data_IF_117201974188
#
_entry.id   IF_117201974188
#
_cell.length_a   1.000
_cell.length_b   1.000
_cell.length_c   1.000
_cell.angle_alpha   90.00
_cell.angle_beta   90.00
_cell.angle_gamma   90.00
#
_symmetry.space_group_name_H-M   'P 1'
#
loop_
_entity.id
_entity.type
_entity.pdbx_description
1 polymer ?
#
# COMPACT_ATOMS: atom_id res chain seq x y z
N UNK A 1 -17.39 -11.33 46.50
CA UNK A 1 -18.08 -11.82 45.07
C UNK A 1 -17.33 -11.32 44.00
N UNK A 2 -16.79 -11.16 43.39
CA UNK A 2 -15.40 -11.54 42.77
C UNK A 2 -15.62 -10.27 41.59
N UNK A 3 -14.55 -9.70 41.58
CA UNK A 3 -14.39 -8.51 40.14
C UNK A 3 -13.98 -9.04 39.34
N UNK A 4 -13.49 -10.93 39.54
CA UNK A 4 -13.07 -11.53 38.54
C UNK A 4 -13.50 -11.66 37.42
N UNK A 5 -15.06 -12.27 37.32
CA UNK A 5 -15.63 -13.13 36.63
C UNK A 5 -15.81 -11.28 35.32
N UNK A 6 -15.90 -10.50 35.56
CA UNK A 6 -16.37 -9.68 34.59
C UNK A 6 -15.26 -9.48 33.43
N UNK A 7 -13.72 -9.55 34.09
CA UNK A 7 -12.77 -9.32 33.29
C UNK A 7 -12.22 -10.76 32.64
N UNK A 8 -12.91 -11.67 33.21
CA UNK A 8 -12.79 -13.37 32.10
C UNK A 8 -13.47 -13.41 30.67
N UNK A 9 -14.92 -12.29 30.77
CA UNK A 9 -16.31 -12.28 29.96
C UNK A 9 -15.64 -11.00 28.78
N UNK A 10 -14.96 -10.09 29.06
CA UNK A 10 -14.24 -9.50 27.95
C UNK A 10 -13.41 -9.72 27.18
N UNK A 11 -14.01 -10.50 25.72
CA UNK A 11 -13.84 -10.13 24.29
C UNK A 11 -12.55 -9.18 24.16
N UNK A 12 -11.77 -9.14 23.42
CA UNK A 12 -10.92 -8.42 22.70
C UNK A 12 -11.79 -7.76 21.78
N UNK A 13 -11.89 -6.64 21.91
CA UNK A 13 -12.47 -6.20 20.67
C UNK A 13 -11.10 -5.22 19.82
N UNK A 14 -11.09 -5.41 18.72
CA UNK A 14 -10.21 -5.20 18.19
C UNK A 14 -10.70 -3.77 17.05
N UNK A 15 -10.68 -2.42 17.35
CA UNK A 15 -11.76 -1.34 17.18
C UNK A 15 -10.63 -0.79 15.96
N UNK A 16 -9.45 -1.62 15.16
CA UNK A 16 -9.18 -1.20 14.15
C UNK A 16 -9.88 -1.40 12.86
N UNK A 17 -10.55 -0.04 12.09
CA UNK A 17 -11.27 0.61 11.19
C UNK A 17 -10.91 -0.47 9.98
N UNK A 18 -11.29 -1.28 9.01
CA UNK A 18 -11.06 -1.77 8.11
C UNK A 18 -10.09 -0.89 6.94
N UNK A 19 -8.85 -1.65 6.15
CA UNK A 19 -8.31 -0.59 5.30
C UNK A 19 -8.99 -0.72 4.24
N UNK A 20 -9.49 0.68 3.47
CA UNK A 20 -10.48 1.05 2.52
C UNK A 20 -9.14 1.34 1.04
N UNK A 21 -8.95 0.74 0.13
CA UNK A 21 -8.41 0.57 -0.66
C UNK A 21 -9.12 1.23 -2.24
N UNK A 22 -10.10 2.61 -1.66
CA UNK A 22 -10.81 2.80 -2.66
C UNK A 22 -10.05 3.67 -4.12
N UNK A 23 -8.94 3.85 -3.67
CA UNK A 23 -8.78 5.04 -4.83
C UNK A 23 -7.46 3.76 -5.36
N UNK A 24 -7.13 3.00 -5.28
CA UNK A 24 -5.76 2.25 -5.62
C UNK A 24 -7.05 1.52 -6.53
N UNK A 25 -8.32 0.25 -6.14
CA UNK A 25 -9.19 0.22 -7.07
C UNK A 25 -9.78 0.63 -7.81
N UNK A 26 -9.89 1.86 -7.96
CA UNK A 26 -10.66 2.56 -9.05
C UNK A 26 -9.95 3.69 -9.98
N UNK A 27 -8.58 3.95 -9.28
CA UNK A 27 -8.25 4.73 -10.38
C UNK A 27 -6.76 4.12 -10.79
N UNK A 28 -6.16 2.35 -10.43
CA UNK A 28 -4.91 2.22 -10.32
C UNK A 28 -5.51 0.95 -10.40
N UNK A 29 -5.99 0.41 -11.37
CA UNK A 29 -6.77 -0.96 -11.33
C UNK A 29 -5.41 -2.22 -11.84
N UNK A 30 -4.79 -1.50 -12.47
CA UNK A 30 -3.37 -2.38 -13.98
C UNK A 30 -2.11 -2.37 -12.55
N UNK A 31 -1.84 -3.27 -12.08
CA UNK A 31 -0.49 -3.39 -11.79
C UNK A 31 0.68 -4.33 -12.53
N UNK A 32 1.59 -3.46 -13.15
CA UNK A 32 3.03 -3.72 -13.48
C UNK A 32 3.87 -4.00 -12.83
N UNK A 33 4.36 -5.12 -12.68
CA UNK A 33 5.87 -5.53 -11.85
C UNK A 33 7.07 -5.45 -12.89
N UNK A 34 8.37 -4.49 -12.11
CA UNK A 34 9.43 -4.00 -13.00
C UNK A 34 10.60 -4.62 -11.68
N UNK A 35 11.57 -5.46 -12.55
CA UNK A 35 12.52 -5.76 -11.38
C UNK A 35 13.91 -4.71 -10.95
N UNK A 36 13.75 -3.87 -12.28
CA UNK A 36 14.94 -2.42 -11.72
C UNK A 36 14.23 -1.42 -10.99
N UNK A 37 15.30 -1.01 -10.06
CA UNK A 37 15.05 0.12 -8.84
C UNK A 37 14.27 1.59 -9.51
N UNK A 38 15.18 1.65 -11.02
CA UNK A 38 14.56 2.87 -11.67
C UNK A 38 13.62 2.36 -13.15
N UNK A 39 12.38 3.31 -12.99
CA UNK A 39 11.35 2.95 -14.42
C UNK A 39 12.07 4.49 -14.74
N UNK A 40 11.77 3.70 -16.54
CA UNK A 40 11.87 4.98 -17.16
C UNK A 40 10.51 5.34 -18.40
N UNK A 41 9.97 6.09 -18.49
CA UNK A 41 8.56 6.60 -18.88
C UNK A 41 8.89 7.89 -19.52
N UNK A 42 8.10 7.46 -20.88
CA UNK A 42 8.33 8.63 -22.43
C UNK A 42 7.07 9.30 -22.05
N UNK A 43 7.39 10.92 -21.97
CA UNK A 43 5.90 11.62 -21.75
C UNK A 43 6.32 12.64 -22.97
N UNK A 44 5.02 12.62 -24.00
CA UNK A 44 4.58 13.31 -25.16
C UNK A 44 3.92 14.31 -24.75
N UNK A 45 3.92 15.49 -24.40
CA UNK A 45 2.84 16.65 -24.63
C UNK A 45 2.99 17.32 -25.97
N UNK A 46 1.53 16.54 -26.52
CA UNK A 46 0.83 16.90 -28.20
C UNK A 46 0.62 18.17 -28.11
N UNK A 47 0.74 18.94 -28.73
CA UNK A 47 -0.04 20.01 -29.76
C UNK A 47 -1.06 19.83 -30.18
N UNK A 48 -2.05 20.21 -30.26
CA UNK A 48 -3.20 19.84 -31.36
C UNK A 48 -3.29 20.72 -32.51
N UNK A 49 -2.34 20.27 -33.53
CA UNK A 49 -1.74 21.11 -33.88
C UNK A 49 -2.64 21.38 -35.69
N UNK A 50 -3.52 22.12 -35.72
CA UNK A 50 -4.34 22.57 -37.13
C UNK A 50 -3.89 22.63 -38.00
N UNK A 51 -4.40 22.14 -38.83
CA UNK A 51 -3.47 21.79 -40.08
C UNK A 51 -3.86 23.26 -41.17
N UNK A 52 -2.99 23.63 -41.72
CA UNK A 52 -2.96 24.45 -42.20
C UNK A 52 -3.32 24.40 -43.58
N UNK A 53 -4.42 25.72 -44.05
CA UNK A 53 -4.46 26.35 -45.01
C UNK A 53 -3.43 26.36 -46.21
N UNK A 54 -3.87 26.04 -47.39
CA UNK A 54 -2.72 26.10 -48.51
C UNK A 54 -3.51 26.87 -49.85
N UNK A 55 -2.76 28.09 -49.90
CA UNK A 55 -3.55 27.87 -51.58
C UNK A 55 -3.36 26.79 -52.66
N UNK A 56 -3.80 26.63 -53.57
CA UNK A 56 -4.04 25.57 -54.25
C UNK A 56 -3.04 25.31 -55.50
N UNK A 57 -2.23 26.50 -55.55
CA UNK A 57 -0.83 26.65 -56.31
C UNK A 57 0.32 26.55 -55.07
N UNK A 58 0.09 25.88 -54.30
CA UNK A 58 1.32 26.03 -53.05
C UNK A 58 1.18 24.53 -52.84
N UNK A 59 2.66 24.34 -52.49
CA UNK A 59 2.85 23.30 -52.53
C UNK A 59 2.91 23.13 -50.83
N UNK A 60 2.52 21.25 -50.36
CA UNK A 60 1.99 21.99 -48.78
C UNK A 60 3.04 22.25 -47.60
N UNK A 61 2.49 22.46 -46.23
CA UNK A 61 3.18 22.99 -45.42
C UNK A 61 3.97 21.94 -44.32
N UNK A 62 5.09 22.05 -44.77
CA UNK A 62 5.79 20.74 -43.33
C UNK A 62 5.08 21.05 -42.24
N UNK A 63 5.09 19.83 -41.56
CA UNK A 63 4.69 20.32 -40.12
C UNK A 63 5.57 19.24 -39.63
N UNK A 64 6.09 19.31 -38.54
CA UNK A 64 7.33 19.11 -37.81
C UNK A 64 7.19 18.49 -36.86
N UNK A 65 7.05 17.07 -36.09
CA UNK A 65 6.95 15.85 -35.57
C UNK A 65 7.41 16.55 -34.11
N UNK A 66 6.51 15.74 -33.09
CA UNK A 66 7.16 16.52 -31.57
C UNK A 66 7.47 15.24 -31.02
N UNK A 67 8.77 16.03 -30.44
CA UNK A 67 9.70 15.00 -29.43
C UNK A 67 8.85 14.57 -28.42
N UNK A 68 9.55 13.57 -27.46
CA UNK A 68 8.94 13.29 -26.43
C UNK A 68 10.17 13.37 -25.41
N UNK A 69 9.78 13.44 -23.95
CA UNK A 69 11.17 13.90 -22.76
C UNK A 69 10.72 12.44 -22.56
N UNK A 70 11.73 11.90 -21.61
CA UNK A 70 11.63 10.67 -21.03
C UNK A 70 12.23 10.69 -19.36
N UNK A 71 11.68 10.78 -18.45
CA UNK A 71 11.68 10.63 -17.59
C UNK A 71 12.00 9.36 -16.37
N UNK A 72 12.86 9.59 -15.74
CA UNK A 72 13.43 8.54 -14.43
C UNK A 72 12.64 8.60 -13.27
N UNK A 73 12.52 7.53 -12.52
CA UNK A 73 11.28 8.09 -11.44
C UNK A 73 12.14 6.47 -10.62
N UNK A 74 13.08 7.03 -9.52
CA UNK A 74 13.47 5.88 -8.44
C UNK A 74 12.44 5.28 -7.57
N UNK A 75 12.15 3.63 -7.38
CA UNK A 75 10.68 3.39 -6.63
C UNK A 75 11.04 3.52 -5.55
N UNK A 76 10.24 3.83 -4.70
CA UNK A 76 10.73 4.19 -2.93
C UNK A 76 10.17 2.83 -2.65
N UNK A 77 11.43 1.78 -1.17
CA UNK A 77 10.68 0.88 -0.91
C UNK A 77 10.03 0.79 0.06
N UNK A 78 9.03 0.10 0.48
CA UNK A 78 8.40 -0.22 1.78
C UNK A 78 8.87 -1.51 2.67
N UNK A 79 9.52 -1.53 3.67
CA UNK A 79 10.06 -2.44 4.67
C UNK A 79 9.62 -2.30 5.91
N UNK A 80 8.10 -2.59 6.11
CA UNK A 80 7.91 -2.36 8.22
C UNK A 80 8.27 -3.44 8.26
N UNK A 81 9.05 -3.83 9.71
CA UNK A 81 9.59 -4.48 10.27
C UNK A 81 8.73 -4.07 11.87
N UNK A 82 8.76 -5.50 12.32
CA UNK A 82 8.05 -5.48 13.76
C UNK A 82 8.93 -6.92 15.12
N UNK A 83 9.92 -5.90 15.34
CA UNK A 83 10.96 -7.13 16.11
C UNK A 83 9.91 -8.01 17.69
N UNK A 84 10.11 -9.38 17.44
CA UNK A 84 9.37 -9.85 18.44
C UNK A 84 10.18 -10.08 19.88
N UNK A 85 9.86 -9.47 20.85
CA UNK A 85 10.98 -9.61 21.88
C UNK A 85 10.29 -10.93 23.19
N UNK A 86 10.92 -11.45 23.94
CA UNK A 86 10.78 -12.37 24.81
C UNK A 86 9.94 -12.29 25.72
N UNK A 87 9.79 -11.13 25.80
CA UNK A 87 8.61 -10.54 27.16
C UNK A 87 7.29 -10.09 26.14
N UNK A 88 7.33 -10.23 25.35
CA UNK A 88 5.97 -10.35 24.48
C UNK A 88 5.14 -11.85 24.61
N UNK A 89 6.10 -12.34 24.17
CA UNK A 89 5.44 -13.91 24.02
C UNK A 89 5.34 -14.35 26.16
N UNK A 90 6.01 -14.15 26.93
CA UNK A 90 6.14 -14.30 28.01
C UNK A 90 4.59 -13.51 29.01
N UNK A 91 4.60 -12.46 28.31
CA UNK A 91 3.68 -11.69 28.99
C UNK A 91 1.84 -12.47 28.16
N UNK A 92 1.21 -11.83 29.10
CA UNK A 92 -0.24 -12.43 28.91
C UNK A 92 -0.85 -11.82 27.67
N UNK A 93 -1.30 -12.11 26.44
CA UNK A 93 -2.29 -11.29 25.52
C UNK A 93 -3.56 -10.60 25.71
N UNK A 94 -3.86 -9.10 25.18
CA UNK A 94 -4.90 -8.82 24.86
C UNK A 94 -5.93 -10.49 25.47
N UNK A 95 -7.19 -10.49 26.26
CA UNK A 95 -8.22 -11.27 25.88
C UNK A 95 -8.02 -12.82 26.47
N UNK A 96 -6.90 -12.89 26.66
CA UNK A 96 -6.27 -13.92 27.24
C UNK A 96 -7.15 -14.29 28.94
N UNK A 97 -7.55 -15.26 29.03
CA UNK A 97 -7.95 -15.66 30.52
C UNK A 97 -6.63 -15.55 31.86
N UNK A 98 -7.01 -15.30 33.10
CA UNK A 98 -5.81 -15.09 33.64
C UNK A 98 -5.02 -16.69 34.18
N UNK A 99 -6.10 -17.27 33.62
CA UNK A 99 -6.05 -18.97 34.23
C UNK A 99 -5.66 -19.65 33.01
N UNK A 100 -5.13 -19.30 31.97
CA UNK A 100 -4.81 -19.61 30.33
C UNK A 100 -3.57 -20.22 30.55
N UNK A 101 -3.51 -22.13 30.50
CA UNK A 101 -2.50 -23.05 30.14
C UNK A 101 -2.02 -22.50 28.80
N UNK A 102 -2.33 -21.61 28.24
CA UNK A 102 -1.52 -21.76 26.76
C UNK A 102 0.24 -21.57 26.85
N UNK A 103 0.76 -22.17 26.22
CA UNK A 103 2.00 -22.17 26.03
C UNK A 103 2.84 -21.21 25.12
N UNK A 104 3.66 -20.92 25.78
CA UNK A 104 4.85 -20.01 25.23
C UNK A 104 4.65 -19.78 23.61
N UNK A 105 4.93 -21.07 22.72
CA UNK A 105 4.85 -21.48 21.63
C UNK A 105 3.51 -21.07 20.79
N UNK A 106 2.40 -21.61 21.44
CA UNK A 106 0.89 -21.26 21.17
C UNK A 106 0.67 -19.63 20.95
N UNK A 107 1.72 -18.62 21.87
CA UNK A 107 1.09 -17.19 22.02
C UNK A 107 2.22 -16.70 20.79
N UNK A 108 3.26 -17.07 20.52
CA UNK A 108 4.25 -17.07 19.44
C UNK A 108 3.83 -17.06 18.15
N UNK A 109 2.87 -17.78 17.68
CA UNK A 109 2.12 -18.23 16.73
C UNK A 109 0.90 -16.67 16.42
N UNK A 110 0.04 -16.78 17.49
CA UNK A 110 -1.07 -16.14 17.69
C UNK A 110 -0.48 -14.90 17.70
N UNK A 111 0.73 -14.56 17.97
CA UNK A 111 1.35 -12.73 18.09
C UNK A 111 1.48 -12.74 16.29
N UNK A 112 2.36 -13.74 15.47
CA UNK A 112 3.16 -13.75 14.44
C UNK A 112 2.00 -14.03 13.09
N UNK A 113 1.02 -14.13 13.57
CA UNK A 113 -0.24 -13.81 12.82
C UNK A 113 -0.89 -12.99 12.62
N UNK A 114 -0.89 -12.25 13.86
CA UNK A 114 -1.23 -10.71 14.14
C UNK A 114 -0.76 -9.69 13.59
N UNK A 115 0.61 -9.94 13.85
CA UNK A 115 1.75 -8.91 13.40
C UNK A 115 1.53 -8.93 11.53
N UNK A 116 1.26 -10.00 11.08
CA UNK A 116 1.84 -9.97 10.14
C UNK A 116 0.57 -9.26 9.38
N UNK A 117 -0.70 -9.47 9.72
CA UNK A 117 -1.92 -9.16 9.12
C UNK A 117 -1.59 -7.46 9.07
N UNK A 118 -1.18 -6.90 10.43
CA UNK A 118 -1.05 -5.94 10.64
C UNK A 118 0.02 -4.67 9.63
N UNK A 119 0.99 -5.63 9.35
CA UNK A 119 1.93 -5.38 8.61
C UNK A 119 1.69 -5.02 7.01
N UNK A 120 0.50 -6.10 6.58
CA UNK A 120 0.09 -5.98 5.21
C UNK A 120 -0.90 -4.83 5.06
N UNK A 121 -1.59 -4.46 5.95
CA UNK A 121 -2.51 -3.65 6.47
C UNK A 121 -1.77 -2.28 6.16
N UNK A 122 -0.44 -2.08 6.95
CA UNK A 122 0.50 -1.02 6.76
C UNK A 122 0.66 -0.64 5.47
N UNK A 123 1.30 -1.54 5.12
CA UNK A 123 1.41 -1.67 3.06
C UNK A 123 0.43 -1.29 2.65
N UNK A 124 -0.79 -1.59 2.79
CA UNK A 124 -1.79 -1.31 2.08
C UNK A 124 -2.66 0.48 2.27
N UNK A 125 -2.45 0.79 3.51
CA UNK A 125 -2.59 1.87 3.87
C UNK A 125 -1.95 2.59 3.22
N UNK A 126 -0.52 2.78 2.70
CA UNK A 126 0.78 3.25 2.53
C UNK A 126 0.59 3.28 0.74
N UNK A 127 0.35 2.27 0.11
CA UNK A 127 -0.45 2.10 -1.46
C UNK A 127 -1.80 2.98 -1.31
N UNK A 128 -2.64 3.23 -0.27
CA UNK A 128 -3.67 4.21 -1.09
C UNK A 128 -3.45 5.37 -0.76
N UNK A 129 -2.33 6.01 0.42
CA UNK A 129 -2.25 7.02 0.49
C UNK A 129 -1.61 7.58 -0.31
N UNK A 130 -0.59 7.18 -1.20
CA UNK A 130 0.20 7.02 -2.64
C UNK A 130 -0.46 7.57 -3.60
N UNK A 131 -1.85 6.98 -3.58
CA UNK A 131 -3.10 7.29 -4.66
C UNK A 131 -3.43 8.33 -4.85
N UNK A 132 -3.61 8.58 -3.61
CA UNK A 132 -3.76 10.19 -3.01
C UNK A 132 -2.81 11.21 -3.46
N UNK A 133 -1.99 11.13 -3.36
CA UNK A 133 -0.73 12.67 -3.48
C UNK A 133 -0.20 12.85 -5.68
N UNK A 134 -0.93 11.80 -6.12
CA UNK A 134 -0.99 11.80 -7.34
C UNK A 134 -2.09 12.45 -8.10
#
# INVERSE_FOLDING_TARGET
MSDYTTREMMEAFDQTPPVKTFLQKTFFPTEETHVSEKVEFDVRKGKRIMAPLVSPRMGGKVITRQGFRTNQFTTPKIAPERPMTIDDITQRAIGENIYSQRTPEEREDELLAKDWTDLEESIARRKEWMCRQI
#
